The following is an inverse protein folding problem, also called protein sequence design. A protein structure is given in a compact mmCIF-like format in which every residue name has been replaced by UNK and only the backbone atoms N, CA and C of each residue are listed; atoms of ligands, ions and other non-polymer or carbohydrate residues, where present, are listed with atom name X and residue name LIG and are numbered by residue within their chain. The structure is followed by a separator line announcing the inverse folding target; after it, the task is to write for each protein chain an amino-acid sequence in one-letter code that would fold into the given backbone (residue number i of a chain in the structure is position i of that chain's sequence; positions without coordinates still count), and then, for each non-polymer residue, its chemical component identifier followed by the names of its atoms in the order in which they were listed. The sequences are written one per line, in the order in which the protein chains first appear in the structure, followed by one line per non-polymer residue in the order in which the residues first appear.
data_IF_664211775387
#
_entry.id   IF_664211775387
#
_cell.length_a   1.000
_cell.length_b   1.000
_cell.length_c   1.000
_cell.angle_alpha   90.00
_cell.angle_beta   90.00
_cell.angle_gamma   90.00
#
_symmetry.space_group_name_H-M   'P 1'
#
loop_
_entity.id
_entity.type
_entity.pdbx_description
1 polymer ?
#
# COMPACT_ATOMS: atom_id res chain seq x y z
N UNK A 1 -5.65 23.56 19.40
CA UNK A 1 -4.22 21.86 19.28
C UNK A 1 -5.02 21.13 19.66
N UNK A 2 -5.78 19.72 18.64
CA UNK A 2 -6.34 18.62 19.09
C UNK A 2 -5.01 17.52 19.18
N UNK A 3 -4.45 16.89 19.81
CA UNK A 3 -3.64 15.30 20.02
C UNK A 3 -4.57 15.40 19.54
N UNK A 4 -3.81 14.46 17.70
CA UNK A 4 -4.70 13.57 17.51
C UNK A 4 -4.09 12.22 18.34
N UNK A 5 -5.21 11.54 19.13
CA UNK A 5 -4.87 10.28 19.57
C UNK A 5 -4.59 8.99 18.49
N UNK A 6 -2.75 9.13 18.35
CA UNK A 6 -2.21 7.94 18.01
C UNK A 6 -2.57 6.72 18.70
N UNK A 7 -3.26 5.85 18.63
CA UNK A 7 -3.48 4.59 19.23
C UNK A 7 -2.20 3.50 19.25
N UNK A 8 -1.92 3.41 20.18
CA UNK A 8 -0.82 2.76 20.82
C UNK A 8 -0.93 1.39 20.93
N UNK A 9 -1.57 0.79 20.04
CA UNK A 9 -2.48 -0.38 20.01
C UNK A 9 -1.28 -1.79 19.66
N UNK A 10 -0.14 -2.71 20.69
CA UNK A 10 0.30 -3.90 20.24
C UNK A 10 -0.15 -4.26 18.68
N UNK A 11 0.68 -4.97 18.13
CA UNK A 11 0.58 -5.73 16.91
C UNK A 11 0.09 -6.69 17.03
N UNK A 12 -0.14 -7.82 18.42
CA UNK A 12 -0.99 -8.50 18.22
C UNK A 12 -2.55 -7.73 18.03
N UNK A 13 -3.13 -8.23 16.89
CA UNK A 13 -4.28 -7.53 16.13
C UNK A 13 -5.17 -8.66 16.55
N UNK A 14 -6.08 -8.16 18.30
CA UNK A 14 -7.07 -8.77 18.27
C UNK A 14 -8.21 -9.29 17.01
N UNK A 15 -8.38 -10.03 15.90
CA UNK A 15 -9.05 -9.76 14.74
C UNK A 15 -10.87 -9.82 14.69
N UNK A 16 -10.68 -9.29 16.29
CA UNK A 16 -12.21 -9.38 16.43
C UNK A 16 -12.56 -7.67 16.99
N UNK A 17 -11.58 -7.17 16.80
CA UNK A 17 -11.69 -5.45 17.39
C UNK A 17 -12.01 -4.70 16.42
N UNK A 18 -11.56 -4.46 15.09
CA UNK A 18 -11.94 -3.19 14.00
C UNK A 18 -11.13 -3.89 12.78
N UNK A 19 -12.49 -4.32 11.68
CA UNK A 19 -12.23 -4.31 10.66
C UNK A 19 -11.58 -3.53 9.93
N UNK A 20 -11.64 -1.91 10.25
CA UNK A 20 -10.45 -1.10 9.36
C UNK A 20 -9.07 -1.64 9.50
N UNK A 21 -8.87 -1.81 10.98
CA UNK A 21 -7.49 -2.49 11.44
C UNK A 21 -6.89 -3.22 10.85
N UNK A 22 -7.96 -4.23 10.39
CA UNK A 22 -7.71 -5.59 9.72
C UNK A 22 -7.29 -5.23 8.11
N UNK A 23 -7.82 -4.24 7.12
CA UNK A 23 -7.79 -3.71 6.29
C UNK A 23 -6.51 -3.21 6.27
N UNK A 24 -6.26 -2.26 7.28
CA UNK A 24 -5.18 -1.59 6.63
C UNK A 24 -3.71 -2.33 7.11
N UNK A 25 -3.72 -3.67 7.42
CA UNK A 25 -2.59 -4.59 7.36
C UNK A 25 -2.61 -5.55 6.24
N UNK A 26 -3.34 -5.78 5.69
CA UNK A 26 -4.15 -6.81 4.46
C UNK A 26 -3.50 -6.90 3.46
N UNK A 27 -3.52 -5.14 2.93
CA UNK A 27 -2.91 -4.55 1.51
C UNK A 27 -1.60 -5.18 1.35
N UNK A 28 -0.56 -4.81 2.72
CA UNK A 28 0.61 -5.15 2.90
C UNK A 28 1.11 -6.11 2.34
N UNK A 29 0.34 -7.35 3.01
CA UNK A 29 0.65 -8.76 2.63
C UNK A 29 0.36 -9.32 1.66
N UNK A 30 -0.86 -8.23 0.77
CA UNK A 30 -1.27 -8.82 -0.06
C UNK A 30 -0.30 -8.56 -1.35
N UNK A 31 0.41 -7.14 -1.24
CA UNK A 31 1.35 -6.75 -2.23
C UNK A 31 2.55 -7.78 -1.52
N UNK A 32 3.55 -7.98 -0.93
CA UNK A 32 4.16 -8.69 -0.99
C UNK A 32 3.97 -10.02 -1.32
N UNK A 33 3.04 -10.92 -0.72
CA UNK A 33 2.66 -11.79 -1.40
C UNK A 33 2.59 -11.91 -3.24
N UNK A 34 1.96 -10.73 -3.63
CA UNK A 34 1.93 -10.77 -5.39
C UNK A 34 3.53 -10.84 -5.87
N UNK A 35 4.41 -9.89 -4.82
CA UNK A 35 5.73 -9.54 -5.30
C UNK A 35 6.15 -11.37 -5.25
N UNK A 36 6.30 -11.69 -4.34
CA UNK A 36 6.96 -13.65 -4.15
C UNK A 36 6.35 -14.47 -5.43
N UNK A 37 5.13 -14.09 -5.65
CA UNK A 37 4.48 -14.85 -6.72
C UNK A 37 5.21 -14.57 -7.97
N UNK A 38 5.89 -13.28 -8.15
CA UNK A 38 6.20 -12.94 -9.38
C UNK A 38 7.86 -13.43 -9.49
N UNK A 39 8.30 -13.15 -8.27
CA UNK A 39 9.60 -13.10 -8.21
C UNK A 39 10.16 -14.71 -8.03
N UNK A 40 9.30 -15.36 -7.50
CA UNK A 40 9.51 -17.24 -6.81
C UNK A 40 10.32 -16.72 -5.52
N UNK A 41 11.42 -16.31 -5.04
CA UNK A 41 12.12 -15.85 -3.61
C UNK A 41 12.68 -14.74 -3.79
N UNK A 42 12.85 -14.01 -2.43
CA UNK A 42 13.15 -12.95 -2.32
C UNK A 42 14.01 -12.74 -1.20
N UNK A 43 14.45 -14.26 -0.34
CA UNK A 43 15.52 -14.26 0.54
C UNK A 43 16.64 -13.43 0.25
N UNK A 44 17.03 -12.61 1.25
CA UNK A 44 18.45 -11.70 0.98
C UNK A 44 18.52 -10.77 0.33
N UNK A 45 16.79 -10.53 -0.09
CA UNK A 45 16.70 -9.09 -1.09
C UNK A 45 16.79 -7.87 -0.47
N UNK A 46 17.34 -6.53 -0.66
CA UNK A 46 17.22 -5.45 0.38
C UNK A 46 15.22 -4.69 -0.44
N UNK A 47 14.97 -4.46 0.82
CA UNK A 47 13.28 -3.86 0.48
C UNK A 47 13.91 -2.33 1.07
N UNK A 48 13.15 -1.09 0.23
CA UNK A 48 12.63 -0.12 1.07
C UNK A 48 11.47 -0.08 1.04
N UNK A 49 11.29 0.53 2.22
CA UNK A 49 9.76 0.85 2.57
C UNK A 49 9.78 2.51 2.79
N UNK A 50 9.29 2.71 1.73
CA UNK A 50 9.42 4.78 1.90
C UNK A 50 7.59 5.21 2.12
N UNK A 51 7.74 5.90 3.57
CA UNK A 51 6.69 6.26 3.97
C UNK A 51 6.58 4.27 5.04
N UNK A 52 7.44 4.30 5.81
CA UNK A 52 6.83 2.97 6.33
C UNK A 52 6.36 2.94 7.56
N UNK A 53 5.21 4.22 8.04
CA UNK A 53 4.86 4.32 9.16
C UNK A 53 5.77 3.08 10.47
N UNK A 54 4.71 2.11 10.86
CA UNK A 54 5.00 1.85 12.42
C UNK A 54 6.25 0.58 11.90
N UNK A 55 6.19 0.62 10.50
CA UNK A 55 6.97 -1.20 9.79
C UNK A 55 6.46 -2.09 10.30
N UNK A 56 5.17 -2.17 9.67
CA UNK A 56 4.52 -3.60 9.14
C UNK A 56 4.46 -3.87 7.79
N UNK A 57 5.47 -3.57 6.72
CA UNK A 57 5.56 -4.33 5.47
C UNK A 57 7.06 -4.52 5.88
N UNK A 58 7.83 -3.74 6.93
CA UNK A 58 9.34 -3.93 7.54
C UNK A 58 9.35 -5.68 8.50
N UNK A 59 8.07 -6.05 9.18
CA UNK A 59 8.31 -6.80 10.03
C UNK A 59 7.52 -8.15 9.12
N UNK A 60 6.85 -7.80 7.99
CA UNK A 60 6.27 -8.74 6.80
C UNK A 60 7.54 -9.27 5.68
N UNK A 61 7.89 -8.22 5.65
CA UNK A 61 9.55 -8.59 4.65
C UNK A 61 10.74 -9.65 5.60
N UNK A 62 10.99 -8.68 6.15
CA UNK A 62 11.78 -9.65 7.17
C UNK A 62 11.78 -11.31 7.67
N UNK A 63 10.63 -11.51 7.49
CA UNK A 63 9.98 -12.63 7.86
C UNK A 63 9.86 -13.55 6.83
N UNK A 64 10.22 -13.34 5.73
CA UNK A 64 10.46 -13.40 3.94
C UNK A 64 12.03 -13.72 3.59
N UNK A 65 12.57 -13.05 4.92
CA UNK A 65 13.98 -13.19 4.72
C UNK A 65 14.47 -11.74 4.09
N UNK A 66 14.05 -10.71 4.10
CA UNK A 66 14.34 -9.28 3.44
C UNK A 66 15.13 -8.80 4.07
N UNK A 67 15.78 -8.07 3.60
CA UNK A 67 17.16 -6.79 4.31
C UNK A 67 15.79 -5.84 4.37
N UNK A 68 15.05 -5.10 5.52
CA UNK A 68 14.33 -4.55 5.65
C UNK A 68 14.71 -3.32 5.84
N UNK A 69 14.67 -2.23 5.00
CA UNK A 69 14.73 -0.47 5.33
C UNK A 69 13.79 0.48 5.37
N UNK A 70 13.48 1.41 5.88
CA UNK A 70 12.24 2.19 6.24
C UNK A 70 12.69 3.80 5.98
N UNK A 71 11.99 4.37 5.39
CA UNK A 71 12.13 5.74 5.49
C UNK A 71 10.55 6.46 5.93
N UNK A 72 10.65 7.11 7.09
CA UNK A 72 9.35 8.16 7.50
C UNK A 72 9.81 9.70 7.77
N UNK A 73 8.48 10.37 7.43
CA UNK A 73 8.88 11.32 8.07
C UNK A 73 8.33 12.06 9.60
N UNK A 74 7.52 10.87 9.72
CA UNK A 74 7.22 11.21 11.54
C UNK A 74 8.43 10.70 12.22
N UNK A 75 8.93 11.36 13.26
CA UNK A 75 10.06 10.40 13.95
C UNK A 75 9.62 9.79 15.32
N UNK A 76 8.24 9.72 15.43
CA UNK A 76 7.42 8.21 16.15
C UNK A 76 7.02 7.43 15.29
N UNK A 77 6.83 7.16 13.76
CA UNK A 77 7.16 6.29 13.14
C UNK A 77 8.36 5.71 12.91
N UNK A 78 9.86 6.42 12.78
CA UNK A 78 10.54 5.94 12.36
C UNK A 78 11.63 5.27 14.15
N UNK A 79 11.00 5.66 14.79
CA UNK A 79 11.47 5.15 16.43
C UNK A 79 10.49 3.46 16.38
N UNK A 80 9.28 3.50 16.18
CA UNK A 80 8.42 1.90 15.89
C UNK A 80 8.70 1.45 15.34
N UNK A 81 9.88 1.65 13.90
CA UNK A 81 9.82 1.19 13.20
C UNK A 81 11.27 0.43 13.00
N UNK A 82 11.97 0.88 13.63
CA UNK A 82 13.49 0.54 13.88
C UNK A 82 14.08 -0.74 14.27
N UNK A 83 12.56 -1.66 15.52
CA UNK A 83 12.84 -3.11 15.47
C UNK A 83 12.63 -3.59 14.35
N UNK A 84 12.27 -3.36 13.36
CA UNK A 84 11.73 -4.33 12.19
C UNK A 84 13.22 -4.25 10.93
N UNK A 85 14.07 -3.21 11.36
CA UNK A 85 15.24 -3.05 9.66
C UNK A 85 15.71 -1.96 10.57
N UNK A 86 16.89 -1.15 9.47
CA UNK A 86 17.45 -0.02 9.68
C UNK A 86 16.09 1.24 8.81
N UNK A 87 15.99 2.19 9.73
CA UNK A 87 14.95 3.55 9.27
C UNK A 87 15.92 4.64 9.49
N UNK A 88 15.72 5.72 8.90
CA UNK A 88 15.90 7.15 8.86
C UNK A 88 14.81 7.51 8.69
N UNK A 89 14.68 9.06 9.48
CA UNK A 89 14.05 10.22 9.02
C UNK A 89 13.98 10.83 7.70
N UNK A 90 12.89 10.56 6.69
CA UNK A 90 12.55 11.52 5.51
C UNK A 90 12.75 12.69 5.74
N UNK A 91 13.77 13.43 5.27
CA UNK A 91 13.62 14.86 4.73
C UNK A 91 13.15 14.82 3.40
N UNK A 92 11.29 15.34 3.47
CA UNK A 92 10.58 15.41 2.41
C UNK A 92 11.85 16.37 1.28
N UNK A 93 12.16 17.71 1.69
CA UNK A 93 13.08 18.77 0.88
C UNK A 93 14.07 17.46 0.36
N UNK A 94 15.40 16.49 0.89
CA UNK A 94 16.03 15.99 0.13
C UNK A 94 15.79 14.90 -0.47
N UNK A 95 14.30 14.26 -0.34
CA UNK A 95 14.34 12.71 -0.96
C UNK A 95 15.07 12.51 -1.50
N UNK A 96 15.48 12.64 -2.47
CA UNK A 96 16.34 12.63 -3.74
C UNK A 96 17.83 12.33 -3.52
N UNK A 97 17.93 13.10 -2.30
CA UNK A 97 19.71 12.63 -1.75
C UNK A 97 19.32 11.25 -0.59
N UNK A 98 17.90 10.84 -0.29
CA UNK A 98 17.89 9.78 1.08
C UNK A 98 17.83 8.39 0.09
N UNK A 99 16.96 8.69 -1.02
CA UNK A 99 16.62 7.79 -2.20
C UNK A 99 17.54 7.37 -2.96
N UNK A 100 18.60 6.55 -2.38
CA UNK A 100 19.70 6.54 -3.39
C UNK A 100 19.31 5.51 -4.52
N UNK A 101 20.30 5.96 -5.63
CA UNK A 101 19.24 4.81 -6.96
C UNK A 101 20.30 3.34 -7.31
N UNK A 102 19.55 2.53 -7.68
CA UNK A 102 20.19 1.27 -7.61
C UNK A 102 20.36 0.70 -6.74
N UNK A 103 20.15 1.01 -5.46
CA UNK A 103 19.93 0.31 -4.04
C UNK A 103 19.36 -0.62 -3.63
N UNK A 104 18.33 -0.61 -4.22
CA UNK A 104 17.32 -1.83 -3.42
C UNK A 104 17.09 -2.50 -4.38
N UNK A 105 16.87 -3.72 -3.88
CA UNK A 105 16.31 -4.94 -5.09
C UNK A 105 14.67 -4.48 -5.11
N UNK A 106 13.88 -4.18 -4.39
CA UNK A 106 12.48 -3.50 -4.72
C UNK A 106 12.41 -2.69 -3.40
N UNK A 107 11.56 -1.89 -4.08
CA UNK A 107 11.15 -0.42 -3.54
C UNK A 107 9.20 -0.36 -3.28
N UNK A 108 9.00 -0.37 -2.07
CA UNK A 108 7.83 -0.27 -1.36
C UNK A 108 7.38 1.27 -0.97
N UNK A 109 5.90 1.75 -1.80
CA UNK A 109 5.46 2.95 -1.42
C UNK A 109 3.70 2.49 -1.39
N UNK A 110 3.55 2.35 0.35
CA UNK A 110 2.00 1.86 0.29
C UNK A 110 1.57 3.37 1.10
N UNK A 111 0.42 4.02 0.11
CA UNK A 111 -0.97 4.86 0.73
C UNK A 111 0.43 6.29 1.14
N UNK A 112 1.05 6.38 0.28
CA UNK A 112 2.06 7.68 0.30
C UNK A 112 1.87 8.91 -0.77
N UNK A 113 1.56 8.28 -1.95
CA UNK A 113 2.25 8.71 -3.36
C UNK A 113 0.45 9.97 -2.96
N UNK A 114 -0.79 9.43 -2.50
CA UNK A 114 -1.50 10.32 -2.65
C UNK A 114 -1.49 11.75 -1.59
N UNK A 115 -0.58 11.47 -0.45
CA UNK A 115 0.13 12.76 -0.05
C UNK A 115 1.00 13.42 -0.52
N UNK A 116 1.59 13.42 -1.43
CA UNK A 116 3.06 14.10 -2.03
C UNK A 116 2.20 15.16 -3.16
N UNK A 117 2.59 16.44 -3.16
CA UNK A 117 2.57 17.08 -4.13
C UNK A 117 3.20 16.92 -5.77
N UNK A 118 3.86 15.97 -5.60
CA UNK A 118 4.38 15.48 -6.73
C UNK A 118 4.74 14.15 -7.13
N UNK A 119 3.38 13.44 -7.04
CA UNK A 119 3.31 11.52 -7.23
C UNK A 119 4.38 11.44 -8.20
N UNK A 120 4.32 12.20 -9.75
CA UNK A 120 5.19 11.47 -10.99
C UNK A 120 6.73 11.53 -10.53
N UNK A 121 7.52 12.47 -9.64
CA UNK A 121 8.52 12.73 -9.16
C UNK A 121 9.08 11.64 -8.07
N UNK A 122 8.23 11.32 -7.74
CA UNK A 122 8.10 10.85 -6.08
C UNK A 122 8.24 9.81 -6.63
N UNK A 123 7.69 8.76 -7.70
CA UNK A 123 7.06 7.64 -8.22
C UNK A 123 8.42 6.96 -8.95
N UNK A 124 8.82 8.20 -9.69
CA UNK A 124 10.33 8.23 -10.53
C UNK A 124 11.48 7.79 -10.16
N UNK A 125 11.70 8.77 -8.85
CA UNK A 125 12.84 8.88 -7.97
C UNK A 125 12.82 7.02 -7.32
N UNK A 126 11.53 6.33 -7.04
CA UNK A 126 11.47 5.36 -5.94
C UNK A 126 11.74 4.42 -7.26
N UNK A 127 11.26 4.64 -8.46
CA UNK A 127 11.99 3.79 -9.86
C UNK A 127 13.41 3.92 -10.29
N UNK A 128 13.96 4.76 -9.89
CA UNK A 128 15.26 4.34 -10.02
C UNK A 128 16.36 4.02 -8.93
N UNK A 129 15.35 3.95 -7.60
CA UNK A 129 15.89 3.27 -6.63
C UNK A 129 16.21 2.10 -6.73
N UNK A 130 14.69 1.06 -7.14
CA UNK A 130 14.98 -0.05 -7.43
C UNK A 130 15.34 -0.48 -8.71
N UNK A 131 16.18 -2.22 -8.26
CA UNK A 131 16.79 -2.90 -9.46
C UNK A 131 16.08 -3.78 -10.08
N UNK A 132 14.73 -4.23 -9.05
CA UNK A 132 13.87 -5.19 -9.51
C UNK A 132 12.77 -5.08 -9.83
N UNK A 133 11.74 -4.85 -8.61
CA UNK A 133 10.75 -3.93 -8.57
C UNK A 133 9.99 -3.05 -7.67
N UNK A 134 9.04 -2.17 -7.86
CA UNK A 134 8.59 -1.39 -7.16
C UNK A 134 7.31 -1.70 -7.07
N UNK A 135 6.48 -2.13 -5.77
CA UNK A 135 5.30 -1.98 -5.50
C UNK A 135 4.73 -0.70 -4.99
N UNK A 136 3.68 -0.49 -5.36
CA UNK A 136 2.91 0.36 -4.75
C UNK A 136 1.60 0.40 -4.39
N UNK A 137 0.69 0.54 -3.93
CA UNK A 137 -0.71 0.78 -3.29
C UNK A 137 -1.17 2.37 -2.89
N UNK A 138 -2.09 2.57 -3.66
CA UNK A 138 -2.57 3.96 -3.69
C UNK A 138 -4.22 3.50 -3.33
N UNK A 139 -5.05 4.26 -2.64
CA UNK A 139 -6.68 4.23 -2.82
C UNK A 139 -7.09 4.33 -4.21
N UNK A 140 -7.99 3.11 -4.31
CA UNK A 140 -8.90 3.25 -5.44
C UNK A 140 -10.22 3.64 -5.49
N UNK A 141 -10.32 5.04 -6.53
CA UNK A 141 -11.51 5.46 -6.37
C UNK A 141 -12.63 4.36 -7.09
N UNK A 142 -12.88 3.53 -7.78
CA UNK A 142 -13.29 2.91 -8.40
C UNK A 142 -14.06 2.18 -6.98
N UNK A 143 -15.38 2.55 -6.43
CA UNK A 143 -16.03 1.41 -5.47
C UNK A 143 -17.67 0.84 -6.18
N UNK A 144 -17.66 0.13 -5.54
CA UNK A 144 -19.14 -0.68 -6.19
C UNK A 144 -20.13 0.65 -5.60
N UNK A 145 -20.99 0.81 -6.13
CA UNK A 145 -22.34 1.89 -6.15
C UNK A 145 -23.52 0.84 -4.91
N UNK A 146 -23.77 1.85 -4.05
CA UNK A 146 -24.54 1.26 -2.87
C UNK A 146 -25.95 1.85 -3.70
N UNK A 147 -26.57 1.00 -4.24
CA UNK A 147 -27.77 0.60 -4.80
C UNK A 147 -29.48 0.84 -3.85
N UNK A 148 -28.73 0.89 -2.60
CA UNK A 148 -29.84 0.98 -1.54
C UNK A 148 -29.80 2.41 -1.32
N UNK A 149 -28.85 3.61 -1.62
CA UNK A 149 -28.67 4.47 -1.34
C UNK A 149 -27.66 5.47 -2.74
N UNK A 150 -29.10 5.28 -3.77
CA UNK A 150 -28.15 5.75 -5.47
C UNK A 150 -28.00 7.81 -5.17
N UNK A 151 -28.88 7.85 -4.43
CA UNK A 151 -28.36 9.71 -4.29
C UNK A 151 -27.64 9.89 -3.13
N UNK A 152 -26.55 8.86 -2.23
CA UNK A 152 -25.88 9.55 -0.78
C UNK A 152 -25.22 10.09 -2.03
N UNK A 153 -24.72 11.12 -1.23
CA UNK A 153 -22.97 11.68 -1.31
C UNK A 153 -21.94 11.67 -1.27
N UNK A 154 -20.94 11.71 -2.45
CA UNK A 154 -19.86 10.66 -2.27
C UNK A 154 -18.87 10.91 -0.82
N UNK A 155 -18.71 10.19 -0.80
CA UNK A 155 -18.28 9.90 1.06
C UNK A 155 -17.25 10.80 0.83
N UNK A 156 -16.47 11.56 1.88
CA UNK A 156 -15.53 12.55 2.10
C UNK A 156 -14.25 11.64 2.35
N UNK A 157 -13.30 12.73 1.25
CA UNK A 157 -11.94 11.99 1.26
C UNK A 157 -11.29 12.64 2.46
N UNK A 158 -10.07 11.92 2.74
CA UNK A 158 -8.80 12.33 3.60
C UNK A 158 -8.57 13.59 3.76
N UNK A 159 -8.77 14.38 4.35
CA UNK A 159 -7.87 15.77 4.34
C UNK A 159 -6.87 16.05 3.91
N UNK A 160 -5.64 14.78 3.74
CA UNK A 160 -4.43 14.71 3.57
C UNK A 160 -4.17 14.08 1.93
N UNK A 161 -5.54 13.75 1.50
CA UNK A 161 -5.01 13.34 -0.02
C UNK A 161 -5.22 14.18 -0.86
N UNK A 162 -4.28 14.33 -1.33
CA UNK A 162 -4.13 15.94 -2.94
C UNK A 162 -4.64 14.74 -3.83
N UNK A 163 -4.33 13.85 -4.12
CA UNK A 163 -4.69 12.71 -5.36
C UNK A 163 -5.19 11.60 -4.95
N UNK A 164 -6.02 11.00 -6.37
CA UNK A 164 -6.59 9.44 -6.46
C UNK A 164 -6.35 8.87 -7.53
N UNK A 165 -6.86 7.75 -7.52
CA UNK A 165 -6.77 7.32 -9.12
C UNK A 165 -7.62 6.15 -8.99
N UNK A 166 -7.66 5.71 -10.36
CA UNK A 166 -8.51 4.31 -10.96
C UNK A 166 -7.01 3.69 -11.27
N UNK A 167 -7.39 2.71 -11.94
CA UNK A 167 -6.01 1.55 -12.33
C UNK A 167 -5.49 2.10 -13.87
N UNK A 168 -6.61 2.52 -14.15
CA UNK A 168 -6.17 3.52 -16.09
C UNK A 168 -5.75 4.39 -15.50
N UNK A 169 -5.96 5.85 -15.05
CA UNK A 169 -4.77 6.43 -14.52
C UNK A 169 -3.58 6.36 -13.84
N UNK A 170 -3.56 5.09 -12.66
CA UNK A 170 -2.84 4.83 -12.02
C UNK A 170 -1.22 4.32 -12.84
N UNK A 171 -2.01 3.40 -14.21
CA UNK A 171 -1.27 2.90 -14.67
C UNK A 171 -0.35 3.41 -15.74
N UNK A 172 -1.42 4.83 -16.57
CA UNK A 172 -1.09 5.98 -17.37
C UNK A 172 0.30 6.72 -16.20
N UNK A 173 -0.04 6.97 -15.05
CA UNK A 173 0.96 7.74 -14.58
C UNK A 173 2.26 6.71 -14.59
N UNK A 174 2.22 5.33 -14.19
CA UNK A 174 3.70 4.37 -14.06
C UNK A 174 4.32 4.47 -15.59
N UNK A 175 3.40 4.06 -16.48
CA UNK A 175 3.95 3.23 -17.55
C UNK A 175 4.25 4.90 -18.41
N UNK A 176 3.65 5.83 -18.78
CA UNK A 176 3.85 6.45 -19.56
C UNK A 176 5.01 7.91 -18.90
N UNK A 177 4.76 8.25 -17.82
CA UNK A 177 5.57 9.63 -17.25
C UNK A 177 6.38 9.21 -16.30
N UNK A 178 6.69 7.96 -15.61
CA UNK A 178 7.62 7.14 -14.72
C UNK A 178 8.78 6.37 -15.46
N UNK A 179 8.35 5.68 -16.44
CA UNK A 179 9.21 4.83 -17.07
C UNK A 179 9.48 3.34 -16.33
N UNK A 180 7.78 2.85 -15.67
CA UNK A 180 7.73 1.87 -14.73
C UNK A 180 6.81 0.93 -15.93
N UNK A 181 7.12 -0.45 -16.28
CA UNK A 181 6.49 -1.33 -16.78
C UNK A 181 5.51 -1.77 -15.48
N UNK A 182 4.03 -2.37 -15.87
CA UNK A 182 3.40 -2.85 -14.85
C UNK A 182 3.39 -4.22 -15.28
N UNK A 183 3.51 -5.04 -14.35
CA UNK A 183 3.89 -6.57 -14.15
C UNK A 183 2.41 -7.21 -13.68
N UNK A 184 1.58 -6.88 -13.10
CA UNK A 184 0.83 -7.41 -12.40
C UNK A 184 -0.08 -6.20 -11.17
N UNK A 185 -1.29 -6.44 -10.88
CA UNK A 185 -2.44 -5.84 -10.37
C UNK A 185 -3.09 -6.73 -8.71
N UNK A 186 -3.05 -6.14 -7.67
CA UNK A 186 -3.98 -7.25 -6.63
C UNK A 186 -4.44 -6.31 -6.65
N UNK A 187 -5.70 -7.18 -5.59
CA UNK A 187 -6.98 -6.43 -5.01
C UNK A 187 -7.28 -6.81 -3.61
N UNK A 188 -6.81 -6.26 -2.86
CA UNK A 188 -7.32 -6.47 -1.30
C UNK A 188 -8.55 -6.57 -0.90
N UNK A 189 -9.28 -6.07 -0.47
CA UNK A 189 -10.60 -6.32 -0.64
C UNK A 189 -11.58 -5.77 -1.32
N UNK A 190 -12.74 -6.46 -1.77
CA UNK A 190 -13.99 -5.77 -1.90
C UNK A 190 -15.00 -5.63 -1.70
N UNK A 191 -15.57 -4.31 -1.27
CA UNK A 191 -16.62 -3.92 -0.60
C UNK A 191 -18.17 -3.95 -1.09
N UNK A 192 -18.89 -4.90 -1.07
CA UNK A 192 -20.11 -4.91 -2.26
C UNK A 192 -21.22 -4.86 -1.38
N UNK A 193 -21.58 -3.26 -0.87
CA UNK A 193 -22.56 -2.49 0.14
C UNK A 193 -23.54 -3.16 1.00
N UNK A 194 -24.36 -3.92 -0.17
CA UNK A 194 -25.55 -4.51 0.43
C UNK A 194 -25.32 -5.91 0.69
N UNK A 195 -24.49 -6.96 0.37
CA UNK A 195 -24.15 -8.03 0.22
C UNK A 195 -22.78 -8.13 1.84
N UNK A 196 -22.37 -7.23 1.84
CA UNK A 196 -21.17 -6.97 3.29
C UNK A 196 -22.14 -6.80 4.32
N UNK A 197 -23.30 -6.05 4.34
CA UNK A 197 -23.44 -5.24 5.38
C UNK A 197 -24.77 -6.81 5.80
N UNK A 198 -25.45 -6.96 4.80
CA UNK A 198 -26.08 -8.39 5.17
C UNK A 198 -25.20 -9.75 5.75
N UNK A 199 -24.41 -9.84 5.12
CA UNK A 199 -23.44 -11.04 6.08
C UNK A 199 -22.57 -10.50 7.47
N UNK A 200 -22.35 -8.99 7.49
CA UNK A 200 -22.20 -8.74 8.71
C UNK A 200 -23.05 -8.33 10.12
N UNK A 201 -24.26 -8.85 9.67
CA UNK A 201 -25.64 -8.13 9.97
C UNK A 201 -25.57 -10.19 10.71
N UNK A 202 -25.50 -11.05 9.80
CA UNK A 202 -26.04 -12.24 10.28
C UNK A 202 -24.53 -13.50 10.59
N UNK A 203 -23.82 -13.13 10.34
CA UNK A 203 -22.74 -13.88 10.40
C UNK A 203 -21.37 -13.20 10.95
N UNK A 204 -21.92 -11.78 11.26
CA UNK A 204 -20.66 -11.47 12.17
C UNK A 204 -18.94 -10.70 11.30
N UNK A 205 -18.49 -9.85 11.66
CA UNK A 205 -17.22 -9.01 11.33
C UNK A 205 -16.31 -10.79 10.25
N UNK A 206 -16.11 -11.12 11.01
CA UNK A 206 -14.70 -12.01 10.32
C UNK A 206 -15.43 -13.25 9.28
N UNK A 207 -16.79 -13.25 9.25
CA UNK A 207 -17.57 -13.70 8.07
C UNK A 207 -17.65 -12.90 6.60
N UNK A 208 -17.54 -11.61 7.64
CA UNK A 208 -17.70 -10.48 5.99
C UNK A 208 -16.51 -10.08 5.47
N UNK A 209 -15.29 -10.09 6.23
CA UNK A 209 -13.59 -9.83 5.81
C UNK A 209 -13.28 -10.77 5.22
N UNK A 210 -13.70 -12.51 5.44
CA UNK A 210 -13.05 -13.54 4.27
C UNK A 210 -14.10 -13.60 3.39
N UNK A 211 -15.06 -12.99 2.99
CA UNK A 211 -16.11 -12.99 2.17
C UNK A 211 -15.37 -11.91 1.24
N UNK A 212 -14.78 -10.16 1.93
CA UNK A 212 -14.60 -9.15 1.00
C UNK A 212 -13.41 -9.31 0.45
N UNK A 213 -12.22 -10.48 1.36
CA UNK A 213 -11.08 -10.65 0.97
C UNK A 213 -10.60 -11.84 0.31
N UNK A 214 -11.52 -12.39 0.24
CA UNK A 214 -11.50 -13.94 -0.54
C UNK A 214 -12.79 -13.93 -1.89
N UNK A 215 -14.10 -13.77 -1.87
CA UNK A 215 -14.83 -14.23 -2.85
C UNK A 215 -15.12 -12.89 -3.60
N UNK A 216 -15.24 -11.94 -3.24
CA UNK A 216 -15.58 -10.43 -3.64
C UNK A 216 -14.48 -9.64 -4.19
N UNK A 217 -13.33 -10.25 -3.41
CA UNK A 217 -12.11 -9.52 -4.11
C UNK A 217 -11.81 -10.66 -5.51
N UNK A 218 -11.81 -11.69 -5.58
CA UNK A 218 -11.76 -12.45 -6.88
C UNK A 218 -12.99 -11.92 -8.07
N UNK A 219 -13.51 -11.72 -7.85
CA UNK A 219 -14.96 -11.46 -8.19
C UNK A 219 -15.12 -10.46 -8.92
N UNK A 220 -14.54 -9.10 -8.56
CA UNK A 220 -14.78 -7.95 -8.73
C UNK A 220 -12.96 -7.27 -8.31
N UNK A 221 -11.94 -8.03 -9.83
CA UNK A 221 -10.50 -7.78 -8.87
C UNK A 221 -10.45 -6.22 -9.04
N UNK A 222 -11.18 -5.25 -9.72
CA UNK A 222 -10.60 -3.95 -9.95
C UNK A 222 -11.51 -2.85 -8.83
N UNK A 223 -12.21 -3.22 -8.24
CA UNK A 223 -13.46 -3.04 -7.16
C UNK A 223 -12.67 -3.14 -5.87
N UNK A 224 -11.50 -2.96 -5.43
CA UNK A 224 -11.13 -2.87 -4.48
C UNK A 224 -10.68 -1.85 -3.52
N UNK A 225 -10.63 -1.86 -2.10
CA UNK A 225 -10.62 -0.58 -1.64
C UNK A 225 -9.34 -0.09 -1.95
N UNK A 226 -8.11 -0.28 -1.99
CA UNK A 226 -6.46 -0.03 -2.58
C UNK A 226 -6.53 -0.77 -4.09
N UNK A 227 -5.80 -0.11 -4.54
CA UNK A 227 -4.79 -0.19 -5.89
C UNK A 227 -3.50 -0.72 -5.76
N UNK A 228 -2.99 -2.16 -6.04
CA UNK A 228 -2.10 -2.67 -5.61
C UNK A 228 -1.09 -2.94 -6.97
N UNK A 229 -0.26 -2.10 -6.84
CA UNK A 229 0.47 -2.25 -8.46
C UNK A 229 2.20 -3.28 -7.94
N UNK A 230 2.44 -4.23 -8.53
CA UNK A 230 3.92 -4.42 -8.93
C UNK A 230 4.19 -4.11 -10.37
N UNK A 231 5.28 -2.92 -9.71
CA UNK A 231 5.61 -2.84 -11.41
C UNK A 231 7.05 -2.86 -11.63
N UNK A 232 7.86 -2.78 -12.64
CA UNK A 232 8.90 -3.09 -13.34
C UNK A 232 9.93 -2.10 -13.51
N UNK A 233 11.09 -1.48 -13.31
CA UNK A 233 12.01 -0.19 -14.05
C UNK A 233 12.09 -0.63 -15.53
N UNK A 234 11.84 0.17 -15.92
CA UNK A 234 12.58 0.24 -17.27
C UNK A 234 13.86 0.37 -17.46
N UNK A 235 14.78 -1.02 -17.78
CA UNK A 235 16.19 -0.72 -18.06
C UNK A 235 16.37 0.51 -18.37
N UNK A 236 16.81 1.72 -18.41
CA UNK A 236 17.53 2.71 -19.32
C UNK A 236 18.30 2.27 -20.65
N UNK A 237 18.16 1.65 -21.93
CA UNK A 237 19.42 1.29 -22.86
C UNK A 237 19.84 2.40 -22.73
N UNK A 238 21.29 2.25 -22.34
CA UNK A 238 21.81 3.09 -22.52
C UNK A 238 22.77 3.61 -23.87
#
# INVERSE_FOLDING_TARGET
MSESKISHLPYAVDEQADRHHYYENHWKRVALDLLVKHAGHVNGWRLLDYGCGRGETMDYASRLGMHAFGLDSDPRCVELSTRFGSTTLLDISKAAHQVRPATYDVVACFHVLEHVDNPKETLTMLGRAATRYVLVAVPNLQKIPNLRKPHAPPPKINEGHLQSWDHAHFRNLAEVHCGLQLIAWANDATIVPVASELVRRLFGNRATISLETGYFSRLFPYWGVSIIALLKPLSCNK
#
